data_IF_870295416522
#
_entry.id   IF_870295416522
#
_cell.length_a   1.000
_cell.length_b   1.000
_cell.length_c   1.000
_cell.angle_alpha   90.00
_cell.angle_beta   90.00
_cell.angle_gamma   90.00
#
_symmetry.space_group_name_H-M   'P 1'
#
loop_
_entity.id
_entity.type
_entity.pdbx_description
1 polymer ?
#
# COMPACT_ATOMS: atom_id res chain seq x y z
N UNK A 1 1.13 43.88 33.91
CA UNK A 1 2.07 43.94 32.52
C UNK A 1 2.65 43.07 32.40
N UNK A 2 1.80 42.15 31.29
CA UNK A 2 2.34 41.04 30.51
C UNK A 2 1.13 40.48 29.64
N UNK A 3 0.63 40.61 28.63
CA UNK A 3 -0.04 40.37 27.61
C UNK A 3 0.19 38.95 27.56
N UNK A 4 -1.10 38.38 27.30
CA UNK A 4 -1.36 37.18 26.47
C UNK A 4 -2.33 37.33 25.38
N UNK A 5 -1.74 37.04 24.41
CA UNK A 5 -2.35 37.53 23.12
C UNK A 5 -3.46 35.85 22.46
N UNK A 6 -4.38 36.23 22.93
CA UNK A 6 -5.32 35.31 22.64
C UNK A 6 -5.99 35.25 20.97
N UNK A 7 -4.98 34.37 20.51
CA UNK A 7 -5.84 33.76 19.00
C UNK A 7 -6.75 32.49 19.08
N UNK A 8 -7.80 33.09 18.81
CA UNK A 8 -8.49 32.07 18.45
C UNK A 8 -8.87 32.07 16.69
N UNK A 9 -7.72 30.63 16.41
CA UNK A 9 -8.31 29.95 15.48
C UNK A 9 -9.26 29.37 15.32
N UNK A 10 -10.35 30.35 14.54
CA UNK A 10 -11.26 29.58 14.31
C UNK A 10 -11.50 29.46 12.70
N UNK A 11 -11.32 27.93 12.32
CA UNK A 11 -11.13 27.52 10.96
C UNK A 11 -12.53 26.99 11.05
N UNK A 12 -13.09 27.53 9.93
CA UNK A 12 -14.52 27.95 9.67
C UNK A 12 -15.12 26.51 9.03
N UNK A 13 -15.98 26.23 9.18
CA UNK A 13 -17.20 25.64 8.23
C UNK A 13 -18.53 25.89 8.69
N UNK A 14 -19.34 26.88 8.26
CA UNK A 14 -20.63 27.37 8.40
C UNK A 14 -21.13 27.24 9.51
N UNK A 15 -20.86 28.91 10.48
CA UNK A 15 -22.49 28.74 11.45
C UNK A 15 -22.80 29.86 10.33
N UNK A 16 -24.52 29.57 10.27
CA UNK A 16 -25.19 30.59 10.28
C UNK A 16 -25.44 31.48 10.93
N UNK A 17 -25.39 32.36 11.37
CA UNK A 17 -25.76 33.82 12.32
C UNK A 17 -27.15 33.78 11.79
N UNK A 18 -27.64 33.71 12.76
CA UNK A 18 -29.20 34.12 13.52
C UNK A 18 -29.17 35.58 12.72
N UNK A 19 -28.86 36.19 11.51
CA UNK A 19 -29.92 37.57 11.33
C UNK A 19 -31.15 37.85 11.47
N UNK A 20 -31.61 38.32 12.65
CA UNK A 20 -32.34 39.17 13.18
C UNK A 20 -32.97 40.21 12.22
N UNK A 21 -34.01 39.75 11.86
CA UNK A 21 -35.34 40.81 10.89
C UNK A 21 -34.78 42.47 11.80
N UNK A 22 -34.42 43.37 10.92
CA UNK A 22 -34.92 44.75 10.88
C UNK A 22 -35.55 44.89 9.66
N UNK A 23 -37.01 44.81 9.37
CA UNK A 23 -37.39 45.50 9.04
C UNK A 23 -36.82 46.86 8.18
N UNK A 24 -36.92 46.83 6.56
CA UNK A 24 -36.47 47.86 5.69
C UNK A 24 -36.45 47.27 4.26
N UNK A 25 -37.57 47.92 3.58
CA UNK A 25 -37.89 47.45 2.26
C UNK A 25 -36.31 47.85 0.86
N UNK A 26 -36.16 46.84 -0.08
CA UNK A 26 -35.84 46.90 -1.23
C UNK A 26 -36.19 45.75 -1.90
N UNK A 27 -37.40 45.17 -2.77
CA UNK A 27 -37.78 44.10 -2.76
C UNK A 27 -37.32 44.10 -4.40
N UNK A 28 -36.12 43.61 -4.16
CA UNK A 28 -35.25 42.48 -5.59
C UNK A 28 -35.60 41.42 -5.77
N UNK A 29 -35.68 40.46 -4.45
CA UNK A 29 -35.87 39.02 -4.45
C UNK A 29 -37.00 38.99 -4.23
N UNK A 30 -38.31 39.68 -4.54
CA UNK A 30 -39.71 39.21 -4.39
C UNK A 30 -39.63 38.22 -5.29
N UNK A 31 -39.03 37.21 -5.13
CA UNK A 31 -39.73 35.92 -5.58
C UNK A 31 -40.90 35.44 -5.58
N UNK A 32 -41.94 35.61 -6.81
CA UNK A 32 -43.03 34.91 -6.97
C UNK A 32 -42.83 33.59 -6.42
N UNK A 33 -44.15 33.97 -5.85
CA UNK A 33 -44.81 32.57 -4.76
C UNK A 33 -44.59 31.11 -5.70
N UNK A 34 -43.32 30.20 -5.92
CA UNK A 34 -43.09 29.51 -6.75
C UNK A 34 -43.63 28.16 -5.89
N UNK A 35 -44.55 27.46 -5.93
CA UNK A 35 -45.38 26.56 -5.79
C UNK A 35 -44.01 25.64 -5.38
N UNK A 36 -43.58 25.53 -3.89
CA UNK A 36 -42.73 24.49 -3.34
C UNK A 36 -43.14 23.19 -4.42
N UNK A 37 -42.40 22.35 -5.22
CA UNK A 37 -42.60 21.32 -5.61
C UNK A 37 -42.05 20.52 -5.09
N UNK A 38 -42.59 19.71 -3.80
CA UNK A 38 -41.92 19.01 -3.52
C UNK A 38 -41.64 17.03 -4.26
N UNK A 39 -40.92 17.40 -4.46
CA UNK A 39 -39.72 16.42 -5.14
C UNK A 39 -39.55 14.96 -4.13
N UNK A 40 -40.26 14.50 -4.31
CA UNK A 40 -40.26 13.08 -3.62
C UNK A 40 -38.69 12.16 -4.05
N UNK A 41 -38.04 12.76 -3.22
CA UNK A 41 -36.14 11.71 -3.76
C UNK A 41 -35.96 10.82 -4.02
N UNK A 42 -37.13 9.70 -3.41
CA UNK A 42 -37.63 8.25 -3.57
C UNK A 42 -38.07 8.18 -5.82
N UNK A 43 -38.20 9.09 -5.95
CA UNK A 43 -39.45 8.76 -7.43
C UNK A 43 -37.81 8.85 -8.39
N UNK A 44 -37.07 9.61 -8.21
CA UNK A 44 -36.14 9.74 -8.76
C UNK A 44 -35.30 8.23 -8.89
N UNK A 45 -35.51 8.00 -10.05
CA UNK A 45 -34.72 6.81 -10.27
C UNK A 45 -33.60 7.26 -11.23
N UNK A 46 -32.69 7.34 -10.89
CA UNK A 46 -31.31 8.13 -11.57
C UNK A 46 -30.74 6.88 -11.51
N UNK A 47 -30.55 5.98 -13.07
CA UNK A 47 -29.64 5.58 -13.80
C UNK A 47 -28.59 6.30 -13.81
N UNK A 48 -26.98 6.35 -13.48
CA UNK A 48 -26.37 6.95 -14.66
C UNK A 48 -25.91 6.37 -15.90
N UNK A 49 -26.30 7.44 -16.52
CA UNK A 49 -26.11 7.10 -18.12
C UNK A 49 -24.76 7.05 -17.93
N UNK A 50 -23.72 5.86 -18.41
CA UNK A 50 -22.32 6.08 -18.21
C UNK A 50 -22.41 6.38 -19.80
N UNK A 51 -22.33 7.36 -20.51
CA UNK A 51 -21.90 7.95 -21.69
C UNK A 51 -20.43 8.59 -21.72
N UNK A 52 -19.74 7.57 -21.59
CA UNK A 52 -17.92 7.58 -22.05
C UNK A 52 -18.17 8.57 -23.51
N UNK A 53 -18.30 9.09 -23.68
CA UNK A 53 -17.98 10.05 -25.22
C UNK A 53 -16.48 10.12 -25.29
N UNK A 54 -15.55 9.61 -24.73
CA UNK A 54 -14.13 9.40 -25.26
C UNK A 54 -13.47 11.14 -25.37
N UNK A 55 -14.04 12.03 -24.85
CA UNK A 55 -13.49 13.41 -25.16
C UNK A 55 -12.49 13.76 -25.02
N UNK A 56 -11.40 12.82 -24.24
CA UNK A 56 -9.86 12.82 -23.39
C UNK A 56 -9.12 11.69 -24.04
N UNK A 57 -9.53 11.17 -25.07
CA UNK A 57 -8.69 10.17 -25.81
C UNK A 57 -8.90 10.63 -26.97
N UNK A 58 -7.16 11.32 -27.00
CA UNK A 58 -6.48 11.72 -28.46
C UNK A 58 -5.90 10.67 -29.36
N UNK A 59 -5.93 9.87 -28.82
CA UNK A 59 -4.67 8.78 -29.57
C UNK A 59 -5.03 8.93 -30.58
N UNK A 60 -5.91 8.69 -31.37
CA UNK A 60 -6.37 8.39 -32.43
C UNK A 60 -6.35 9.79 -33.59
N UNK A 61 -5.70 11.48 -33.35
CA UNK A 61 -6.16 12.25 -33.73
C UNK A 61 -5.33 12.94 -33.93
N UNK A 62 -4.07 12.64 -32.83
CA UNK A 62 -2.70 13.57 -32.98
C UNK A 62 -1.61 12.52 -32.41
N UNK A 63 -0.22 12.97 -32.74
CA UNK A 63 0.75 12.52 -32.23
C UNK A 63 1.24 12.73 -30.55
N UNK A 64 1.48 11.52 -29.81
CA UNK A 64 1.77 11.68 -28.64
C UNK A 64 2.60 12.63 -28.06
N UNK A 65 3.50 13.19 -28.88
CA UNK A 65 4.55 14.39 -28.77
C UNK A 65 3.43 15.50 -28.83
N UNK A 66 2.71 16.07 -30.01
CA UNK A 66 2.04 16.79 -29.96
C UNK A 66 0.55 17.15 -28.63
N UNK A 67 0.27 15.70 -28.53
CA UNK A 67 -1.05 15.70 -27.37
C UNK A 67 -0.10 16.15 -26.24
N UNK A 68 1.00 15.70 -25.63
CA UNK A 68 1.52 15.81 -24.37
C UNK A 68 1.98 17.41 -24.31
N UNK A 69 2.41 18.16 -26.07
CA UNK A 69 2.20 19.59 -25.84
C UNK A 69 0.86 20.48 -25.68
N UNK A 70 -0.47 19.72 -25.62
CA UNK A 70 -1.68 20.70 -25.23
C UNK A 70 -1.67 21.32 -23.72
N UNK A 71 -2.95 22.01 -23.57
CA UNK A 71 -2.80 22.93 -22.57
C UNK A 71 -3.11 21.73 -20.84
N UNK A 72 -3.64 20.91 -21.40
CA UNK A 72 -4.24 19.45 -20.77
C UNK A 72 -3.48 18.04 -20.87
N UNK A 73 -2.65 18.05 -21.70
CA UNK A 73 -2.05 16.90 -22.01
C UNK A 73 -1.62 15.78 -20.80
N UNK A 74 -1.42 16.16 -20.26
CA UNK A 74 -1.07 15.19 -19.07
C UNK A 74 -2.18 14.84 -18.20
N UNK A 75 -3.20 15.60 -18.08
CA UNK A 75 -4.26 15.03 -17.53
C UNK A 75 -5.04 14.26 -18.49
N UNK A 76 -4.76 14.51 -19.67
CA UNK A 76 -6.32 13.87 -20.66
C UNK A 76 -5.49 12.48 -20.96
N UNK A 77 -3.79 12.44 -20.86
CA UNK A 77 -3.02 10.88 -20.96
C UNK A 77 -3.07 10.64 -19.64
N UNK A 78 -3.42 10.65 -18.79
CA UNK A 78 -3.56 10.07 -17.57
C UNK A 78 -4.48 9.55 -17.39
N UNK A 79 -5.71 10.38 -17.62
CA UNK A 79 -7.43 10.12 -17.70
C UNK A 79 -7.24 8.55 -18.74
N UNK A 80 -6.81 8.59 -19.88
CA UNK A 80 -7.25 7.76 -20.75
C UNK A 80 -6.07 6.65 -20.55
N UNK A 81 -5.41 6.23 -19.72
CA UNK A 81 -4.54 5.60 -19.50
C UNK A 81 -4.92 4.53 -18.17
N UNK A 82 -5.79 5.54 -17.10
CA UNK A 82 -6.82 4.59 -15.92
C UNK A 82 -7.87 4.43 -16.70
N UNK A 83 -8.08 4.48 -17.61
CA UNK A 83 -9.29 3.99 -18.11
C UNK A 83 -8.92 2.47 -18.73
N UNK A 84 -8.19 2.80 -19.77
CA UNK A 84 -7.45 1.79 -20.20
C UNK A 84 -7.72 0.12 -19.60
N UNK A 85 -6.51 0.72 -18.03
CA UNK A 85 -6.29 -0.21 -16.83
C UNK A 85 -7.88 -0.14 -16.18
N UNK A 86 -8.64 0.46 -16.02
CA UNK A 86 -10.00 -0.06 -15.68
C UNK A 86 -10.62 -1.07 -16.22
N UNK A 87 -10.52 -0.76 -17.91
CA UNK A 87 -11.29 -1.75 -18.66
C UNK A 87 -10.16 -2.71 -19.12
N UNK A 88 -9.48 -3.19 -18.30
CA UNK A 88 -8.53 -4.43 -18.51
C UNK A 88 -7.49 -4.49 -19.60
N UNK A 89 -7.65 -2.99 -20.17
CA UNK A 89 -6.53 -3.43 -21.55
C UNK A 89 -4.88 -2.90 -21.23
N UNK A 90 -4.68 -3.45 -20.24
CA UNK A 90 -3.08 -3.95 -19.62
C UNK A 90 -2.32 -2.95 -20.50
N UNK A 91 -1.82 -4.19 -21.54
CA UNK A 91 -1.05 -3.76 -22.83
C UNK A 91 -1.08 -2.39 -23.26
N UNK A 92 -1.80 -2.17 -23.64
CA UNK A 92 -2.48 -0.64 -24.34
C UNK A 92 -2.46 0.33 -23.35
N UNK A 93 -2.50 0.39 -22.30
CA UNK A 93 -3.24 1.10 -21.19
C UNK A 93 -0.59 1.74 -20.83
N UNK A 94 -0.26 0.20 -20.60
CA UNK A 94 1.74 -0.06 -20.40
C UNK A 94 2.44 1.04 -21.71
N UNK A 95 1.83 0.20 -22.79
CA UNK A 95 2.18 0.96 -24.70
C UNK A 95 1.75 2.52 -24.05
N UNK A 96 0.82 3.07 -23.67
CA UNK A 96 0.36 4.82 -23.76
C UNK A 96 1.25 5.26 -22.87
N UNK A 97 1.15 4.77 -21.45
CA UNK A 97 2.44 5.33 -20.25
C UNK A 97 3.69 5.46 -21.05
N UNK A 98 4.38 4.23 -21.40
CA UNK A 98 5.58 4.21 -21.94
C UNK A 98 6.05 5.40 -23.25
N UNK A 99 4.71 5.55 -24.37
CA UNK A 99 4.78 6.34 -25.19
C UNK A 99 4.92 8.26 -24.47
N UNK A 100 4.02 7.86 -23.49
CA UNK A 100 3.82 9.39 -22.60
C UNK A 100 5.17 10.07 -21.73
N UNK A 101 5.98 8.93 -20.99
CA UNK A 101 6.92 8.95 -20.36
C UNK A 101 7.70 9.29 -21.04
N UNK A 102 8.47 8.68 -22.39
CA UNK A 102 8.99 9.18 -23.40
C UNK A 102 9.07 10.10 -23.96
N UNK A 103 7.99 10.92 -24.12
CA UNK A 103 7.44 12.13 -24.83
C UNK A 103 7.95 13.40 -24.01
N UNK A 104 7.37 13.22 -22.14
CA UNK A 104 7.79 14.14 -21.20
C UNK A 104 9.36 14.54 -21.36
N UNK A 105 9.84 12.74 -21.10
CA UNK A 105 11.24 13.06 -20.57
C UNK A 105 11.94 14.11 -21.44
N UNK A 106 11.77 13.99 -22.74
CA UNK A 106 12.15 14.74 -23.98
C UNK A 106 12.12 16.54 -23.90
N UNK A 107 10.75 16.69 -23.12
CA UNK A 107 10.36 18.20 -23.09
C UNK A 107 10.84 18.74 -22.02
N UNK A 108 10.94 17.88 -20.54
CA UNK A 108 11.44 18.80 -19.82
C UNK A 108 12.79 18.32 -19.26
N UNK A 109 13.64 17.77 -20.06
CA UNK A 109 15.71 17.23 -19.90
C UNK A 109 15.66 17.27 -18.58
N UNK A 110 14.86 15.68 -18.25
CA UNK A 110 15.65 15.52 -16.71
C UNK A 110 14.62 15.67 -15.62
N UNK A 111 13.75 16.92 -15.79
CA UNK A 111 13.22 17.57 -13.92
C UNK A 111 11.97 16.64 -14.15
N UNK A 112 12.31 15.44 -14.09
CA UNK A 112 10.75 14.35 -14.39
C UNK A 112 10.00 14.46 -12.81
N UNK A 113 10.12 15.29 -11.66
CA UNK A 113 9.82 15.35 -10.79
C UNK A 113 8.98 15.71 -10.57
N UNK A 114 7.90 15.42 -11.45
CA UNK A 114 6.09 16.27 -11.38
C UNK A 114 5.39 15.18 -11.02
N UNK A 115 4.79 15.13 -9.89
CA UNK A 115 3.67 14.07 -9.45
C UNK A 115 3.30 13.34 -10.43
N UNK A 116 2.25 13.91 -11.45
CA UNK A 116 1.87 13.42 -12.56
C UNK A 116 2.64 12.53 -13.46
N UNK A 117 3.96 12.45 -13.36
CA UNK A 117 4.35 11.40 -13.96
C UNK A 117 4.89 10.53 -13.43
N UNK A 118 4.89 10.84 -11.88
CA UNK A 118 4.71 8.95 -11.03
C UNK A 118 3.89 8.64 -11.32
N UNK A 119 2.66 9.05 -11.42
CA UNK A 119 1.30 8.41 -11.68
C UNK A 119 1.50 7.47 -12.51
N UNK A 120 1.53 8.03 -13.95
CA UNK A 120 2.08 7.46 -14.98
C UNK A 120 2.90 6.13 -15.18
N UNK A 121 3.67 6.52 -14.28
CA UNK A 121 4.80 5.72 -14.36
C UNK A 121 4.51 4.10 -13.75
N UNK A 122 3.73 4.77 -12.21
CA UNK A 122 3.33 3.43 -11.43
C UNK A 122 1.74 2.88 -12.07
N UNK A 123 1.01 3.24 -13.17
CA UNK A 123 -0.05 3.15 -13.54
C UNK A 123 0.73 1.91 -14.89
N UNK A 124 1.44 2.57 -15.76
CA UNK A 124 2.50 1.69 -16.49
C UNK A 124 2.58 0.53 -15.82
N UNK A 125 3.63 0.48 -14.85
CA UNK A 125 4.47 -0.85 -13.95
C UNK A 125 2.98 -2.02 -13.89
N UNK A 126 1.66 -1.25 -12.97
CA UNK A 126 0.69 -1.82 -12.68
C UNK A 126 0.50 -2.67 -13.96
N UNK A 127 0.01 -2.03 -15.05
CA UNK A 127 -0.49 -2.79 -16.58
C UNK A 127 0.92 -3.69 -16.83
N UNK A 128 1.91 -2.99 -16.46
CA UNK A 128 2.60 -4.34 -17.46
C UNK A 128 2.49 -6.13 -16.06
N UNK A 129 2.78 -5.24 -14.83
CA UNK A 129 2.79 -6.55 -14.26
C UNK A 129 1.53 -7.58 -14.15
N UNK A 130 0.31 -6.93 -14.86
CA UNK A 130 -1.10 -7.44 -15.18
C UNK A 130 -1.05 -8.03 -16.53
N UNK A 131 -0.16 -7.83 -17.55
CA UNK A 131 -0.18 -8.57 -18.55
C UNK A 131 1.21 -9.28 -18.70
N UNK A 132 1.94 -8.86 -17.38
CA UNK A 132 3.34 -10.24 -17.41
C UNK A 132 4.23 -9.92 -18.41
N UNK A 133 4.29 -8.58 -18.62
CA UNK A 133 5.40 -7.73 -19.71
C UNK A 133 6.59 -7.34 -19.13
N UNK A 134 7.53 -8.08 -18.94
CA UNK A 134 8.96 -7.85 -17.89
C UNK A 134 9.71 -6.90 -18.20
N UNK A 135 9.69 -6.42 -19.53
CA UNK A 135 10.70 -5.79 -20.46
C UNK A 135 10.32 -4.37 -20.04
N UNK A 136 8.42 -3.91 -20.45
CA UNK A 136 7.69 -2.62 -20.18
C UNK A 136 7.96 -2.50 -18.59
N UNK A 137 8.11 -3.66 -17.43
CA UNK A 137 7.96 -3.34 -16.11
C UNK A 137 9.81 -2.78 -15.65
N UNK A 138 10.53 -3.47 -16.25
CA UNK A 138 12.03 -2.90 -16.34
C UNK A 138 12.47 -1.40 -16.56
N UNK A 139 11.57 -1.01 -18.18
CA UNK A 139 11.51 0.35 -18.17
C UNK A 139 10.89 1.19 -17.11
N UNK A 140 9.67 0.76 -16.75
CA UNK A 140 8.90 1.70 -15.59
C UNK A 140 10.17 1.38 -14.46
N UNK A 141 10.32 0.21 -14.09
CA UNK A 141 11.29 0.54 -12.46
C UNK A 141 12.51 1.83 -12.91
N UNK A 142 13.07 1.57 -14.41
CA UNK A 142 14.25 2.39 -14.24
C UNK A 142 14.20 4.09 -14.32
N UNK A 143 12.67 4.31 -14.88
CA UNK A 143 11.77 5.66 -14.86
C UNK A 143 11.51 6.03 -13.13
N UNK A 144 11.15 4.93 -12.36
CA UNK A 144 10.69 5.31 -11.22
C UNK A 144 11.69 5.28 -10.33
N UNK A 145 12.79 4.62 -10.33
CA UNK A 145 14.24 4.88 -9.79
C UNK A 145 14.74 6.16 -9.81
N UNK A 146 14.71 6.77 -11.28
CA UNK A 146 15.10 8.61 -11.20
C UNK A 146 14.29 9.43 -10.79
N UNK A 147 12.74 9.00 -10.60
CA UNK A 147 11.97 10.29 -9.55
C UNK A 147 12.61 10.52 -8.27
N UNK A 148 12.74 9.31 -7.72
CA UNK A 148 13.30 9.24 -6.55
C UNK A 148 12.73 9.55 -5.43
N UNK A 149 12.62 9.56 -4.20
CA UNK A 149 11.71 8.87 -3.08
C UNK A 149 11.99 8.87 -1.80
N UNK A 150 11.45 9.45 -0.48
CA UNK A 150 11.97 8.44 0.69
C UNK A 150 10.29 8.13 1.49
N UNK A 151 9.30 8.68 1.23
CA UNK A 151 7.98 8.48 1.42
C UNK A 151 7.67 6.53 1.35
N UNK A 152 6.82 6.53 2.10
CA UNK A 152 6.06 4.99 2.29
C UNK A 152 5.80 4.81 1.17
N UNK A 153 5.08 5.11 0.75
CA UNK A 153 3.95 4.91 -0.53
C UNK A 153 5.63 4.32 -1.91
N UNK A 154 6.21 5.23 -1.87
CA UNK A 154 7.78 5.33 -2.88
C UNK A 154 8.45 3.37 -2.92
N UNK A 155 8.62 3.88 -1.26
CA UNK A 155 9.49 2.16 -1.24
C UNK A 155 7.89 0.82 -1.18
N UNK A 156 6.95 0.90 -0.91
CA UNK A 156 6.09 0.22 -1.27
C UNK A 156 6.09 -0.31 -2.19
N UNK A 157 5.66 0.15 -3.18
CA UNK A 157 5.54 0.46 -4.62
C UNK A 157 7.01 -0.39 -5.22
N UNK A 158 8.34 0.62 -4.98
CA UNK A 158 9.52 -0.45 -5.38
C UNK A 158 9.71 -1.75 -5.19
N UNK A 159 9.14 -1.85 -3.99
CA UNK A 159 8.85 -3.30 -3.77
C UNK A 159 8.38 -4.31 -4.06
N UNK A 160 7.19 -3.79 -4.65
CA UNK A 160 6.55 -4.49 -5.60
C UNK A 160 6.70 -4.97 -7.07
N UNK A 161 7.55 -3.71 -7.38
CA UNK A 161 7.45 -4.03 -8.79
C UNK A 161 9.36 -4.86 -8.96
N UNK A 162 9.99 -4.56 -7.80
CA UNK A 162 11.18 -5.42 -7.54
C UNK A 162 11.31 -6.69 -7.80
N UNK A 163 9.71 -6.99 -6.47
CA UNK A 163 9.75 -8.60 -6.29
C UNK A 163 9.09 -9.18 -7.33
N UNK A 164 8.67 -8.97 -8.57
CA UNK A 164 7.62 -9.14 -9.81
C UNK A 164 9.05 -9.12 -10.75
N UNK A 165 10.04 -8.01 -10.57
CA UNK A 165 11.82 -8.53 -11.80
C UNK A 165 12.41 -9.33 -11.00
N UNK A 166 11.88 -10.57 -9.78
CA UNK A 166 12.71 -11.35 -9.30
C UNK A 166 13.76 -11.07 -8.55
N UNK A 167 13.47 -9.54 -8.29
CA UNK A 167 15.17 -8.77 -7.24
C UNK A 167 14.68 -8.93 -6.24
N UNK A 168 14.50 -9.63 -5.24
CA UNK A 168 14.27 -9.75 -3.92
C UNK A 168 14.63 -9.56 -2.97
N UNK A 169 16.26 -9.33 -2.90
CA UNK A 169 16.80 -8.34 -1.68
C UNK A 169 17.04 -7.30 -1.80
N UNK A 170 16.67 -6.21 -3.37
CA UNK A 170 16.15 -5.20 -3.40
C UNK A 170 15.21 -5.11 -3.01
N UNK A 171 13.84 -5.58 -3.24
CA UNK A 171 12.95 -5.45 -2.69
C UNK A 171 12.71 -5.86 -0.96
N UNK A 172 13.63 -6.13 -0.39
CA UNK A 172 13.18 -6.57 0.93
C UNK A 172 13.98 -5.39 1.58
N UNK A 173 14.89 -4.92 0.85
CA UNK A 173 15.46 -2.87 1.56
C UNK A 173 14.44 -2.25 1.39
N UNK A 174 13.64 -2.35 0.62
CA UNK A 174 12.68 -1.26 0.53
C UNK A 174 11.28 -1.63 0.94
N UNK A 175 11.10 -2.84 1.75
CA UNK A 175 10.31 -2.90 2.91
C UNK A 175 10.93 -2.75 4.17
N UNK A 176 12.04 -3.16 4.38
CA UNK A 176 12.47 -2.25 5.37
C UNK A 176 12.57 -0.59 5.45
N UNK A 177 13.15 -0.12 4.61
CA UNK A 177 13.05 1.17 4.64
C UNK A 177 11.13 2.47 4.71
N UNK A 178 10.26 1.13 3.96
CA UNK A 178 8.74 1.59 4.58
C UNK A 178 8.59 1.59 6.28
N UNK A 179 8.94 0.36 6.66
CA UNK A 179 8.76 -0.02 8.10
C UNK A 179 9.36 0.78 9.28
N UNK A 180 10.81 1.30 8.46
CA UNK A 180 11.12 2.52 9.71
C UNK A 180 10.44 3.69 9.69
N UNK A 181 9.83 3.98 8.47
CA UNK A 181 8.37 4.88 9.03
C UNK A 181 7.51 4.38 9.24
N UNK A 182 6.84 3.20 9.68
CA UNK A 182 5.62 2.75 9.34
C UNK A 182 5.64 1.46 10.01
N UNK A 183 5.87 1.30 11.70
CA UNK A 183 6.87 0.12 11.54
C UNK A 183 5.69 -0.66 12.15
N UNK A 184 4.29 -0.36 12.50
CA UNK A 184 3.04 -1.05 12.54
C UNK A 184 2.28 -1.41 11.33
N UNK A 185 3.24 -1.98 10.04
CA UNK A 185 2.07 -2.21 8.90
C UNK A 185 1.78 -3.53 8.82
N UNK A 186 0.93 -4.69 9.57
CA UNK A 186 0.82 -6.05 9.11
C UNK A 186 0.89 -6.21 7.92
N UNK A 187 0.81 -5.24 7.10
CA UNK A 187 0.40 -5.80 5.45
C UNK A 187 2.17 -5.67 4.85
N UNK A 188 2.91 -5.36 5.39
CA UNK A 188 4.15 -4.93 4.79
C UNK A 188 4.91 -5.92 5.80
N UNK A 189 4.40 -6.74 6.78
CA UNK A 189 5.63 -7.22 7.54
C UNK A 189 4.43 -9.18 7.24
N UNK A 190 3.77 -9.05 6.75
CA UNK A 190 3.30 -10.50 5.49
C UNK A 190 4.09 -10.88 4.30
N UNK A 191 3.80 -9.42 3.60
CA UNK A 191 4.85 -9.14 2.17
C UNK A 191 6.50 -9.84 2.69
N UNK A 192 7.06 -9.13 3.66
CA UNK A 192 8.52 -9.45 4.51
C UNK A 192 8.74 -11.34 3.70
N UNK A 193 7.63 -11.60 4.87
CA UNK A 193 7.08 -12.97 5.15
C UNK A 193 7.57 -13.67 3.84
N UNK A 194 6.89 -13.48 3.06
CA UNK A 194 6.23 -14.40 1.65
C UNK A 194 7.77 -14.41 0.44
N UNK A 195 8.46 -12.80 1.17
CA UNK A 195 9.85 -12.69 -0.11
C UNK A 195 10.88 -13.23 0.96
N UNK A 196 10.86 -13.48 2.29
CA UNK A 196 11.74 -14.09 2.99
C UNK A 196 11.70 -15.87 2.35
N UNK A 197 10.62 -16.41 2.49
CA UNK A 197 10.07 -17.45 2.14
C UNK A 197 10.53 -17.99 0.82
N UNK A 198 10.18 -16.77 0.03
CA UNK A 198 10.82 -16.97 -1.57
C UNK A 198 12.41 -17.21 -1.51
N UNK A 199 12.98 -16.08 -1.04
CA UNK A 199 14.78 -15.72 -0.85
C UNK A 199 14.99 -16.95 -0.50
N UNK A 200 14.41 -18.23 0.58
CA UNK A 200 14.68 -19.29 1.04
C UNK A 200 14.62 -20.03 -0.06
N UNK A 201 13.71 -20.43 -1.06
CA UNK A 201 13.50 -21.43 -1.75
C UNK A 201 14.07 -20.38 -3.58
N UNK A 202 14.93 -19.98 -3.25
CA UNK A 202 15.62 -19.90 -4.26
C UNK A 202 16.61 -20.60 -4.51
N UNK A 203 17.65 -20.92 -5.78
CA UNK A 203 18.26 -21.69 -6.17
C UNK A 203 19.50 -21.85 -5.07
N UNK A 204 20.50 -21.02 -3.97
CA UNK A 204 21.31 -21.29 -3.72
C UNK A 204 20.96 -21.46 -2.11
N UNK A 205 19.47 -21.67 -1.78
CA UNK A 205 19.39 -21.51 -0.49
C UNK A 205 18.72 -23.14 -0.58
N UNK A 206 17.78 -23.87 -1.44
CA UNK A 206 16.99 -25.12 -1.42
C UNK A 206 17.86 -26.00 -1.05
N UNK A 207 17.21 -26.84 -0.49
CA UNK A 207 17.97 -28.10 -0.09
C UNK A 207 18.89 -28.17 1.50
N UNK A 208 18.95 -26.46 1.65
CA UNK A 208 20.25 -26.82 2.46
C UNK A 208 19.67 -26.05 4.16
N UNK A 209 20.76 -26.08 5.01
CA UNK A 209 20.31 -26.08 6.45
C UNK A 209 20.00 -24.20 6.47
N UNK A 210 20.57 -23.46 5.36
CA UNK A 210 20.27 -22.54 5.65
C UNK A 210 18.54 -21.35 5.03
N UNK A 211 18.46 -22.90 3.93
CA UNK A 211 16.71 -22.47 3.74
C UNK A 211 16.06 -22.80 5.00
N UNK A 212 16.13 -23.68 5.75
CA UNK A 212 15.23 -23.48 6.94
C UNK A 212 15.36 -22.15 7.87
N UNK A 213 16.66 -21.83 8.03
CA UNK A 213 17.03 -20.16 8.67
C UNK A 213 16.21 -19.63 7.86
N UNK A 214 16.09 -18.82 6.47
CA UNK A 214 14.76 -18.43 5.68
C UNK A 214 13.48 -18.29 5.76
N UNK A 215 13.03 -19.78 6.10
CA UNK A 215 11.73 -20.30 6.33
C UNK A 215 11.34 -19.35 7.87
N UNK A 216 12.21 -19.99 8.79
CA UNK A 216 11.95 -19.48 10.54
C UNK A 216 11.85 -17.80 10.69
N UNK A 217 12.62 -17.00 9.94
CA UNK A 217 12.65 -15.78 9.89
C UNK A 217 11.09 -15.36 9.15
N UNK A 218 10.72 -15.98 7.75
CA UNK A 218 9.18 -15.82 7.25
C UNK A 218 8.17 -15.96 8.07
N UNK A 219 8.30 -16.85 9.25
CA UNK A 219 7.41 -17.45 10.02
C UNK A 219 7.15 -16.74 10.77
N UNK A 220 8.46 -15.70 11.89
CA UNK A 220 8.73 -15.14 12.12
C UNK A 220 8.33 -13.79 11.86
N UNK A 221 8.56 -13.24 10.73
CA UNK A 221 7.48 -11.85 10.17
C UNK A 221 6.05 -12.06 10.16
N UNK A 222 5.46 -13.20 9.48
CA UNK A 222 3.95 -13.29 9.78
C UNK A 222 3.38 -13.47 11.13
N UNK A 223 3.81 -13.88 12.12
CA UNK A 223 3.60 -13.90 13.54
C UNK A 223 3.32 -12.28 14.03
N UNK A 224 4.82 -11.63 13.90
CA UNK A 224 4.45 -10.22 13.80
C UNK A 224 3.44 -9.26 13.60
N UNK A 225 2.86 -10.05 11.95
CA UNK A 225 2.14 -9.44 10.87
C UNK A 225 0.38 -9.74 12.27
N UNK A 226 0.45 -11.00 12.42
CA UNK A 226 -0.86 -11.36 13.05
C UNK A 226 -0.90 -10.67 14.30
N UNK A 227 -0.03 -10.39 14.90
CA UNK A 227 0.10 -10.13 16.52
C UNK A 227 -0.42 -8.58 16.64
N UNK A 228 -0.27 -7.59 15.33
CA UNK A 228 -0.44 -6.13 14.74
C UNK A 228 -2.11 -6.56 14.75
N UNK A 229 -2.26 -7.55 13.50
CA UNK A 229 -4.23 -7.74 13.06
C UNK A 229 -4.83 -7.71 15.07
N UNK A 230 -4.02 -8.80 15.56
CA UNK A 230 -4.93 -8.89 16.54
C UNK A 230 -4.98 -7.61 17.88
N UNK A 231 -3.87 -6.68 17.94
CA UNK A 231 -3.49 -5.95 18.44
C UNK A 231 -4.88 -4.43 18.29
N UNK A 232 -4.71 -4.47 17.09
CA UNK A 232 -5.45 -3.23 15.81
C UNK A 232 -7.04 -3.09 16.82
N UNK A 233 -7.20 -2.29 17.78
CA UNK A 233 -8.29 -1.57 18.33
C UNK A 233 -9.29 -1.04 17.26
N UNK A 234 -8.80 -0.25 16.21
CA UNK A 234 -9.28 0.48 15.06
C UNK A 234 -9.63 0.16 13.71
N UNK A 235 -9.93 -1.17 13.84
CA UNK A 235 -10.91 -1.87 13.10
C UNK A 235 -12.17 -1.67 13.27
N UNK A 236 -13.03 -0.52 12.56
CA UNK A 236 -14.00 0.14 12.79
C UNK A 236 -15.08 -1.15 12.65
N UNK A 237 -16.24 -1.07 13.63
CA UNK A 237 -17.88 -2.09 14.17
C UNK A 237 -18.53 -2.00 12.61
N UNK A 238 -17.02 -1.69 11.47
CA UNK A 238 -17.78 -1.72 9.77
C UNK A 238 -18.07 -3.37 9.18
N UNK A 239 -19.17 -4.07 8.70
CA UNK A 239 -19.19 -5.31 8.54
C UNK A 239 -17.56 -5.53 7.58
N UNK A 240 -17.72 -4.62 6.26
CA UNK A 240 -16.59 -4.30 5.75
C UNK A 240 -15.24 -4.79 6.21
N UNK A 241 -14.55 -3.86 7.03
CA UNK A 241 -13.49 -4.06 7.83
C UNK A 241 -13.51 -5.01 8.94
N UNK A 242 -14.17 -5.90 9.19
CA UNK A 242 -14.20 -6.90 10.08
C UNK A 242 -14.34 -8.19 8.84
N UNK A 243 -14.91 -8.22 7.46
CA UNK A 243 -14.66 -9.15 6.77
C UNK A 243 -13.19 -9.01 6.44
N UNK A 244 -12.73 -7.87 5.78
CA UNK A 244 -10.99 -7.32 5.55
C UNK A 244 -10.09 -8.24 6.94
N UNK A 245 -10.36 -8.34 8.21
CA UNK A 245 -9.60 -8.54 9.05
C UNK A 245 -10.03 -10.19 9.06
N UNK A 246 -10.61 -10.75 8.81
CA UNK A 246 -11.16 -12.55 8.85
C UNK A 246 -10.42 -12.87 7.79
N UNK A 247 -10.66 -11.97 6.41
CA UNK A 247 -9.77 -12.24 4.96
C UNK A 247 -8.14 -12.49 5.34
N UNK A 248 -7.90 -11.32 5.27
CA UNK A 248 -6.31 -11.16 5.87
C UNK A 248 -6.11 -12.53 6.95
N UNK A 249 -6.55 -12.30 7.79
CA UNK A 249 -6.21 -13.52 9.21
C UNK A 249 -6.12 -15.21 8.78
N UNK A 250 -7.09 -15.44 7.86
CA UNK A 250 -7.12 -16.35 6.83
C UNK A 250 -6.11 -17.15 6.10
N UNK A 251 -5.68 -15.94 5.17
CA UNK A 251 -4.61 -16.02 4.54
C UNK A 251 -3.05 -15.60 4.97
N UNK A 252 -2.86 -15.49 6.27
CA UNK A 252 -1.66 -15.10 7.00
C UNK A 252 -1.51 -16.78 7.72
N UNK A 253 -2.61 -16.97 8.10
CA UNK A 253 -2.37 -18.40 8.78
C UNK A 253 -2.35 -19.58 8.04
N UNK A 254 -3.20 -19.32 6.65
CA UNK A 254 -2.79 -20.57 5.67
C UNK A 254 -1.20 -20.24 4.88
N UNK A 255 -0.46 -19.22 4.52
CA UNK A 255 1.07 -18.66 4.41
C UNK A 255 2.00 -19.28 5.71
N UNK A 256 1.37 -19.12 7.20
CA UNK A 256 2.26 -19.66 8.23
C UNK A 256 2.20 -20.91 8.42
N UNK A 257 0.72 -21.45 8.00
CA UNK A 257 1.04 -22.97 8.01
C UNK A 257 1.46 -23.74 7.24
N UNK A 258 1.54 -23.22 5.62
CA UNK A 258 1.93 -23.94 4.84
C UNK A 258 3.73 -23.65 4.84
N UNK A 259 4.18 -22.63 4.89
CA UNK A 259 5.34 -22.60 5.65
C UNK A 259 6.04 -23.31 6.94
N UNK A 260 5.52 -23.13 7.98
CA UNK A 260 5.51 -24.29 9.00
C UNK A 260 5.68 -25.48 8.49
N UNK A 261 4.59 -26.23 8.04
CA UNK A 261 5.09 -27.68 7.23
C UNK A 261 6.06 -28.30 6.83
N UNK A 262 6.47 -27.03 5.92
CA UNK A 262 8.18 -27.24 5.35
C UNK A 262 9.45 -27.41 6.35
N UNK A 263 9.34 -26.81 7.61
CA UNK A 263 9.97 -25.86 8.38
C UNK A 263 10.18 -27.81 9.32
N UNK A 264 9.09 -28.24 9.54
CA UNK A 264 8.69 -29.36 10.59
C UNK A 264 7.21 -30.34 9.78
N UNK A 265 7.85 -31.13 8.51
CA UNK A 265 7.17 -32.38 8.01
C UNK A 265 6.17 -33.02 9.03
N UNK A 266 7.43 -33.29 10.33
CA UNK A 266 5.94 -33.98 11.28
C UNK A 266 4.91 -33.47 11.54
N UNK A 267 4.89 -32.49 11.70
CA UNK A 267 3.38 -31.42 12.37
C UNK A 267 2.25 -31.91 10.88
N UNK A 268 2.30 -31.98 10.05
CA UNK A 268 1.19 -32.55 8.90
C UNK A 268 0.31 -33.15 9.85
N UNK A 269 0.66 -34.50 10.65
CA UNK A 269 -0.22 -34.46 11.60
C UNK A 269 -1.41 -34.34 12.69
N UNK A 270 -0.64 -33.29 13.04
CA UNK A 270 -1.01 -32.35 14.08
C UNK A 270 -2.44 -31.24 13.26
N UNK A 271 -1.58 -30.88 12.20
CA UNK A 271 -2.46 -29.51 11.44
C UNK A 271 -3.85 -30.88 10.98
N UNK A 272 -4.20 -31.78 10.57
CA UNK A 272 -4.79 -32.44 9.73
C UNK A 272 -6.18 -32.97 10.51
N UNK A 273 -6.06 -32.40 12.24
CA UNK A 273 -6.91 -32.89 13.14
C UNK A 273 -7.42 -31.76 14.13
N UNK A 274 -7.73 -30.87 13.05
CA UNK A 274 -7.99 -29.16 13.48
C UNK A 274 -7.06 -28.88 14.64
N UNK A 275 -6.18 -28.15 14.02
CA UNK A 275 -5.49 -27.53 15.15
C UNK A 275 -5.95 -26.14 15.51
N UNK A 276 -6.29 -25.91 16.23
CA UNK A 276 -7.06 -24.36 17.32
C UNK A 276 -5.62 -23.25 16.63
N UNK A 277 -5.80 -22.24 15.37
CA UNK A 277 -5.60 -21.63 15.13
C UNK A 277 -4.56 -20.83 16.28
N UNK A 278 -5.14 -20.55 17.44
CA UNK A 278 -3.79 -20.17 18.71
C UNK A 278 -2.11 -21.13 18.96
N UNK A 279 -2.74 -22.62 18.28
CA UNK A 279 -1.34 -23.52 18.60
C UNK A 279 -0.68 -23.52 17.49
N UNK A 280 -1.05 -22.88 16.53
CA UNK A 280 -0.48 -22.56 15.10
C UNK A 280 0.63 -21.13 15.57
N UNK A 281 0.01 -20.10 16.42
CA UNK A 281 0.70 -18.79 16.33
C UNK A 281 1.70 -19.56 17.57
N UNK A 282 1.26 -20.22 18.24
CA UNK A 282 2.30 -20.52 20.11
C UNK A 282 3.22 -21.26 19.29
N UNK A 283 3.30 -22.10 18.44
CA UNK A 283 4.10 -22.76 17.68
C UNK A 283 5.29 -21.80 16.74
N UNK A 284 4.54 -20.94 15.74
CA UNK A 284 5.85 -19.93 14.88
C UNK A 284 6.23 -19.40 16.24
N UNK A 285 5.63 -18.56 17.43
CA UNK A 285 6.29 -17.99 18.22
C UNK A 285 7.68 -18.57 19.00
N UNK A 286 7.04 -20.18 19.38
CA UNK A 286 8.07 -20.85 19.90
C UNK A 286 9.62 -21.20 18.89
N UNK A 287 9.20 -21.22 17.64
CA UNK A 287 10.01 -22.39 16.64
C UNK A 287 11.13 -21.06 16.05
N UNK A 288 10.03 -19.13 15.24
CA UNK A 288 10.92 -18.61 14.87
C UNK A 288 12.34 -18.17 15.46
N UNK A 289 12.36 -18.46 16.59
CA UNK A 289 13.68 -18.16 17.31
C UNK A 289 14.94 -18.67 16.26
N UNK A 290 15.92 -18.30 15.84
CA UNK A 290 16.87 -18.52 15.63
C UNK A 290 17.62 -19.02 16.70
N UNK A 291 18.84 -19.76 16.64
CA UNK A 291 19.86 -20.00 17.92
C UNK A 291 21.16 -19.26 17.42
N UNK A 292 22.26 -18.55 17.84
CA UNK A 292 22.94 -18.17 17.37
C UNK A 292 24.26 -18.11 16.74
N UNK A 293 24.45 -19.84 16.27
CA UNK A 293 24.91 -20.64 15.32
C UNK A 293 24.21 -20.31 14.04
N UNK A 294 22.70 -20.49 14.22
CA UNK A 294 21.59 -20.54 12.87
C UNK A 294 21.69 -19.17 12.41
N UNK A 295 21.55 -18.03 13.13
CA UNK A 295 21.97 -16.82 12.90
C UNK A 295 23.24 -16.36 11.75
N UNK A 296 24.53 -16.85 12.74
CA UNK A 296 25.58 -16.72 12.17
C UNK A 296 26.08 -17.65 10.58
N UNK A 297 25.34 -18.70 10.71
CA UNK A 297 25.26 -19.37 9.42
C UNK A 297 24.49 -18.94 7.82
N UNK A 298 23.62 -17.81 8.92
CA UNK A 298 22.58 -17.10 8.04
C UNK A 298 23.27 -16.40 7.48
N UNK A 299 23.36 -15.44 8.21
CA UNK A 299 24.64 -14.10 7.94
C UNK A 299 25.90 -14.08 7.13
N UNK A 300 26.30 -15.34 7.27
CA UNK A 300 27.62 -15.84 6.56
C UNK A 300 27.05 -16.34 5.25
N UNK A 301 25.79 -16.41 4.88
CA UNK A 301 25.64 -17.33 3.52
C UNK A 301 25.07 -16.27 2.52
N UNK A 302 24.22 -14.80 3.27
CA UNK A 302 24.32 -13.56 2.71
C UNK A 302 25.07 -12.79 2.08
N UNK A 303 24.70 -12.26 0.88
CA UNK A 303 25.47 -11.30 0.55
C UNK A 303 25.21 -9.92 1.85
N UNK A 304 26.60 -9.11 1.50
CA UNK A 304 26.19 -8.04 2.33
C UNK A 304 24.71 -6.55 2.33
N UNK A 305 24.10 -6.91 1.06
CA UNK A 305 22.95 -6.08 1.25
C UNK A 305 22.15 -7.01 2.45
N UNK A 306 22.36 -7.97 1.34
CA UNK A 306 21.16 -8.76 2.59
C UNK A 306 21.26 -9.49 4.03
N UNK A 307 22.81 -9.56 4.19
CA UNK A 307 23.04 -9.43 5.92
C UNK A 307 22.38 -8.23 6.72
N UNK A 308 22.56 -6.81 6.05
CA UNK A 308 21.91 -5.54 6.64
C UNK A 308 20.41 -6.23 6.94
N UNK A 309 19.80 -6.30 5.70
CA UNK A 309 18.12 -6.71 5.86
C UNK A 309 17.79 -7.31 7.07
N UNK A 310 18.56 -8.54 7.28
CA UNK A 310 18.50 -9.69 8.43
C UNK A 310 18.78 -9.45 9.07
N UNK A 311 19.88 -8.35 9.49
CA UNK A 311 20.46 -8.39 11.01
C UNK A 311 19.22 -7.69 11.77
N UNK A 312 18.44 -6.29 10.96
CA UNK A 312 17.54 -5.28 10.79
C UNK A 312 16.22 -6.28 11.40
N UNK A 313 15.71 -7.35 11.04
CA UNK A 313 14.40 -7.77 11.19
C UNK A 313 14.44 -8.95 12.50
N UNK A 314 15.99 -9.46 12.75
CA UNK A 314 16.31 -10.22 13.64
C UNK A 314 16.51 -9.09 14.93
N UNK A 315 16.44 -7.82 14.80
CA UNK A 315 17.04 -6.96 15.76
C UNK A 315 15.17 -6.69 16.12
N UNK A 316 14.58 -6.52 15.23
CA UNK A 316 13.11 -5.93 15.45
C UNK A 316 12.26 -7.22 15.85
N UNK A 317 12.26 -8.20 15.86
CA UNK A 317 11.66 -9.46 16.67
C UNK A 317 12.35 -9.58 18.23
N UNK A 318 13.71 -9.29 18.71
CA UNK A 318 14.25 -8.68 19.86
C UNK A 318 13.12 -7.64 20.80
N UNK A 319 13.36 -6.64 19.80
CA UNK A 319 12.96 -5.42 20.50
C UNK A 319 11.22 -5.47 21.16
N UNK A 320 10.98 -6.50 20.12
CA UNK A 320 9.19 -6.81 20.30
C UNK A 320 8.35 -7.65 20.73
N UNK A 321 8.93 -6.97 22.23
CA UNK A 321 7.51 -7.63 23.37
C UNK A 321 6.41 -6.60 22.50
N UNK A 322 5.78 -7.03 21.67
CA UNK A 322 4.40 -6.71 21.32
C UNK A 322 3.54 -5.96 22.79
N UNK A 323 4.04 -6.40 23.87
CA UNK A 323 3.11 -5.93 24.82
C UNK A 323 3.01 -4.29 25.21
N UNK A 324 4.30 -3.84 24.29
CA UNK A 324 4.87 -2.39 25.03
C UNK A 324 3.70 -1.46 23.70
N UNK A 325 2.83 -1.90 22.60
CA UNK A 325 2.40 -1.03 22.07
C UNK A 325 0.46 -1.14 22.44
N UNK A 326 0.47 -2.24 23.04
CA UNK A 326 -0.90 -1.93 23.79
C UNK A 326 -0.79 -0.87 24.52
N UNK A 327 0.05 -0.26 25.22
CA UNK A 327 0.34 0.61 26.27
C UNK A 327 0.01 2.10 25.61
N UNK A 328 0.95 2.53 24.68
CA UNK A 328 1.37 3.73 24.50
C UNK A 328 -0.19 4.51 23.72
N UNK A 329 -0.92 3.41 23.28
CA UNK A 329 -2.45 4.13 22.85
C UNK A 329 -3.65 4.02 23.86
N UNK A 330 -2.95 3.75 24.93
CA UNK A 330 -3.76 3.74 26.60
C UNK A 330 -3.34 5.01 26.78
N UNK A 331 -2.39 5.77 26.70
CA UNK A 331 -2.43 7.09 26.89
C UNK A 331 -2.51 8.18 26.36
N UNK A 332 -2.95 8.07 25.09
CA UNK A 332 -3.13 9.52 24.44
C UNK A 332 -5.02 9.21 24.40
N UNK A 333 -5.56 8.32 25.12
CA UNK A 333 -6.94 8.10 25.76
C UNK A 333 -6.95 9.22 26.81
N UNK A 334 -6.31 9.39 27.60
CA UNK A 334 -6.59 9.74 28.77
C UNK A 334 -5.75 11.21 28.51
N UNK A 335 -5.15 11.84 27.50
CA UNK A 335 -4.89 13.35 27.13
C UNK A 335 -6.12 13.78 26.26
N UNK A 336 -7.03 13.09 25.80
CA UNK A 336 -8.41 13.60 25.39
C UNK A 336 -9.47 13.92 26.41
N UNK A 337 -9.31 13.33 27.10
CA UNK A 337 -10.53 13.67 28.56
C UNK A 337 -10.33 14.42 29.17
N UNK A 338 -9.02 15.27 29.40
CA UNK A 338 -8.33 16.64 30.21
C UNK A 338 -8.85 17.70 29.33
#
# INVERSE_FOLDING_TARGET
MADTDNIDDIHGFFQFANVSDSDDDDGIFASAKSRKIEFDVRSINYAPKIDEDGWFDRSQAMGMADWANTHFGIDEITFTVQRLYFKGEYGRSADLCKQAVAAFAKKYESNLRVASMRELIEIGAKSAIRDDDMDKLEYFHDWYEQCGGKNPGFSSFQAEVLTKLGRLDQALEHLIDYLEQRSLDAQVWERIGELLVSIGDSKPYAGTAVQTSWLRLGLGAFFVSHSIIRVSRGWKSSELAIKRKQLQTEQLLKLATDTLLRVFPGMAQAASRGSCEDKIWEKCNSEFALDEASKQRLLQSCADRLATSVKWILTSFSLGSLDSVADEDAEEKNVADL
#
